data_IF_395589037507
#
_entry.id   IF_395589037507
#
_cell.length_a   1.000
_cell.length_b   1.000
_cell.length_c   1.000
_cell.angle_alpha   90.00
_cell.angle_beta   90.00
_cell.angle_gamma   90.00
#
_symmetry.space_group_name_H-M   'P 1'
#
loop_
_entity.id
_entity.type
_entity.pdbx_description
1 polymer ?
#
# COMPACT_ATOMS: atom_id res chain seq x y z
N UNK A 1 16.43 -21.37 -27.23
CA UNK A 1 15.41 -20.56 -27.20
C UNK A 1 15.27 -19.71 -26.03
N UNK A 2 15.93 -18.66 -25.86
CA UNK A 2 16.59 -17.54 -24.92
C UNK A 2 15.28 -16.74 -24.81
N UNK A 3 14.63 -16.90 -23.62
CA UNK A 3 13.40 -15.57 -22.86
C UNK A 3 14.40 -14.67 -22.75
N UNK A 4 14.22 -13.67 -23.12
CA UNK A 4 14.53 -12.08 -23.10
C UNK A 4 13.66 -11.32 -22.00
N UNK A 5 14.57 -11.36 -20.97
CA UNK A 5 13.78 -10.91 -19.80
C UNK A 5 13.97 -9.25 -20.11
N UNK A 6 12.83 -8.85 -20.39
CA UNK A 6 12.09 -7.37 -20.24
C UNK A 6 12.49 -6.53 -18.98
N UNK A 7 13.16 -5.71 -19.46
CA UNK A 7 13.43 -5.16 -18.02
C UNK A 7 12.67 -4.23 -17.10
N UNK A 8 12.74 -4.43 -15.83
CA UNK A 8 12.13 -3.43 -14.82
C UNK A 8 12.27 -1.95 -15.49
N UNK A 9 11.01 -0.68 -15.82
CA UNK A 9 10.65 0.30 -15.68
C UNK A 9 11.08 0.97 -14.59
N UNK A 10 12.29 1.54 -13.63
CA UNK A 10 11.82 2.28 -12.87
C UNK A 10 11.05 3.36 -13.40
N UNK A 11 10.16 3.47 -13.02
CA UNK A 11 8.96 4.70 -12.96
C UNK A 11 9.49 5.92 -11.76
N UNK A 12 10.06 6.91 -13.38
CA UNK A 12 10.76 8.08 -12.86
C UNK A 12 9.40 8.94 -12.10
N UNK A 13 10.06 9.54 -10.77
CA UNK A 13 9.23 10.31 -9.95
C UNK A 13 8.26 11.39 -11.13
N UNK A 14 6.95 11.59 -11.36
CA UNK A 14 6.52 12.22 -11.87
C UNK A 14 6.17 13.48 -11.64
N UNK A 15 6.95 14.66 -12.38
CA UNK A 15 6.52 15.98 -12.51
C UNK A 15 5.15 16.75 -11.92
N UNK A 16 3.95 15.99 -12.43
CA UNK A 16 2.84 16.34 -12.82
C UNK A 16 2.02 15.36 -12.07
N UNK A 17 0.74 15.84 -11.78
CA UNK A 17 -0.76 15.19 -11.61
C UNK A 17 -0.93 14.15 -12.90
N UNK A 18 -1.37 12.99 -13.06
CA UNK A 18 -2.05 12.77 -13.91
C UNK A 18 -3.75 12.93 -13.75
N UNK A 19 -4.04 13.35 -15.66
CA UNK A 19 -5.48 14.22 -15.22
C UNK A 19 -6.47 13.04 -14.99
N UNK A 20 -7.56 13.94 -14.02
CA UNK A 20 -8.29 13.23 -13.14
C UNK A 20 -8.87 14.51 -12.48
N UNK A 21 -10.03 13.41 -11.11
CA UNK A 21 -10.90 14.31 -10.16
C UNK A 21 -9.86 14.26 -8.94
N UNK A 22 -9.98 15.04 -8.52
CA UNK A 22 -9.68 15.60 -6.89
C UNK A 22 -10.14 16.49 -5.72
N UNK A 23 -9.60 16.18 -4.86
CA UNK A 23 -10.44 16.66 -3.91
C UNK A 23 -9.18 18.20 -3.70
N UNK A 24 -9.63 19.63 -3.31
CA UNK A 24 -9.07 20.48 -2.70
C UNK A 24 -8.56 20.34 -1.59
N UNK A 25 -7.58 19.97 -0.91
CA UNK A 25 -7.32 20.28 0.47
C UNK A 25 -6.61 21.88 0.76
N UNK A 26 -5.85 22.12 0.32
CA UNK A 26 -4.94 23.21 0.22
C UNK A 26 -5.59 24.01 -0.67
N UNK A 27 -5.84 25.25 -1.35
CA UNK A 27 -6.05 26.56 -2.04
C UNK A 27 -5.70 27.74 -1.28
N UNK A 28 -4.97 29.15 -1.94
CA UNK A 28 -5.36 30.26 -1.64
C UNK A 28 -7.01 30.65 -2.03
N UNK A 29 -7.76 29.96 -2.92
CA UNK A 29 -8.94 30.62 -3.14
C UNK A 29 -9.68 29.90 -2.63
N UNK A 30 -10.83 31.00 -1.72
CA UNK A 30 -11.74 30.53 -1.00
C UNK A 30 -13.26 30.08 -1.50
N UNK A 31 -13.39 30.61 -2.92
CA UNK A 31 -14.62 29.78 -3.55
C UNK A 31 -14.63 28.40 -4.39
N UNK A 32 -13.15 28.02 -4.16
CA UNK A 32 -13.74 27.12 -5.21
C UNK A 32 -14.67 25.63 -4.30
N UNK A 33 -14.92 24.87 -4.95
CA UNK A 33 -15.65 23.58 -4.80
C UNK A 33 -14.53 22.83 -4.45
N UNK A 34 -15.05 21.93 -3.27
CA UNK A 34 -14.06 21.02 -2.82
C UNK A 34 -13.33 19.94 -4.13
N UNK A 35 -13.91 19.17 -4.76
CA UNK A 35 -13.51 18.39 -6.15
C UNK A 35 -13.58 19.22 -7.67
N UNK A 36 -12.59 19.34 -7.98
CA UNK A 36 -12.28 19.56 -9.43
C UNK A 36 -11.51 18.50 -9.85
N UNK A 37 -11.30 19.31 -11.23
CA UNK A 37 -10.71 17.96 -12.60
C UNK A 37 -9.56 18.68 -12.51
N UNK A 38 -8.65 18.15 -12.38
CA UNK A 38 -7.49 18.69 -12.52
C UNK A 38 -6.84 18.15 -13.93
N UNK A 39 -6.04 19.08 -14.70
CA UNK A 39 -5.43 18.92 -16.11
C UNK A 39 -3.91 19.66 -15.68
N UNK A 40 -3.03 19.26 -15.79
CA UNK A 40 -1.38 19.27 -15.00
C UNK A 40 -0.27 19.69 -16.70
N UNK A 41 -0.24 20.62 -16.89
CA UNK A 41 0.61 20.75 -17.91
C UNK A 41 2.36 20.98 -17.75
N UNK A 42 2.74 20.49 -16.73
CA UNK A 42 4.04 21.04 -15.38
C UNK A 42 4.44 22.92 -15.51
N UNK A 43 4.17 23.65 -16.14
CA UNK A 43 4.42 24.82 -16.30
C UNK A 43 2.97 25.63 -15.46
N UNK A 44 1.64 24.64 -15.75
CA UNK A 44 0.32 25.08 -15.14
C UNK A 44 -0.41 24.28 -14.83
N UNK A 45 -1.61 24.61 -13.46
CA UNK A 45 -2.65 23.76 -13.35
C UNK A 45 -3.94 24.00 -13.62
N UNK A 46 -4.43 23.27 -14.88
CA UNK A 46 -5.63 23.75 -15.39
C UNK A 46 -6.86 23.14 -13.98
N UNK A 47 -7.57 23.85 -13.71
CA UNK A 47 -8.97 23.40 -12.79
C UNK A 47 -10.17 23.89 -13.47
N UNK A 48 -10.79 22.30 -13.91
CA UNK A 48 -11.91 22.43 -13.80
C UNK A 48 -13.23 22.04 -13.20
N UNK A 49 -14.21 23.62 -13.13
CA UNK A 49 -15.14 23.05 -11.91
C UNK A 49 -16.12 22.42 -12.11
N UNK A 50 -16.87 20.76 -11.46
CA UNK A 50 -17.81 20.65 -12.27
C UNK A 50 -18.92 21.16 -11.95
N UNK A 51 -20.03 20.39 -13.02
CA UNK A 51 -20.78 21.61 -13.27
C UNK A 51 -21.22 22.87 -13.59
N UNK A 52 -20.28 24.21 -13.46
CA UNK A 52 -20.48 25.01 -14.04
C UNK A 52 -19.57 25.30 -15.03
N UNK A 53 -18.57 24.12 -15.52
CA UNK A 53 -17.50 24.27 -16.65
C UNK A 53 -16.54 25.27 -16.60
N UNK A 54 -16.52 26.16 -15.71
CA UNK A 54 -15.50 27.20 -15.35
C UNK A 54 -14.12 26.78 -15.11
N UNK A 55 -13.61 27.17 -15.48
CA UNK A 55 -11.79 27.16 -15.91
C UNK A 55 -11.09 28.04 -15.10
N UNK A 56 -10.12 27.12 -14.12
CA UNK A 56 -8.80 28.49 -13.15
C UNK A 56 -7.73 27.61 -13.79
N UNK A 57 -6.72 28.86 -14.38
CA UNK A 57 -5.16 28.29 -14.48
C UNK A 57 -4.70 28.94 -13.29
N UNK A 58 -3.51 27.78 -12.53
CA UNK A 58 -2.95 28.12 -11.94
C UNK A 58 -1.59 28.49 -12.08
N UNK A 59 -0.81 29.20 -12.22
CA UNK A 59 0.64 29.24 -12.54
C UNK A 59 1.81 28.29 -11.73
N UNK A 60 3.04 27.30 -12.22
CA UNK A 60 3.50 26.92 -11.37
C UNK A 60 3.63 27.28 -10.43
N UNK A 61 4.39 28.76 -10.41
CA UNK A 61 4.63 29.52 -8.71
C UNK A 61 3.59 29.31 -7.86
N UNK A 62 2.39 29.72 -8.04
CA UNK A 62 1.14 29.41 -7.55
C UNK A 62 1.12 28.46 -6.98
N UNK A 63 1.40 26.93 -7.60
CA UNK A 63 0.71 26.13 -7.10
C UNK A 63 1.22 25.32 -6.27
N UNK A 64 2.48 26.20 -5.04
CA UNK A 64 3.07 25.50 -4.23
C UNK A 64 2.12 25.75 -2.34
N UNK A 65 1.32 26.31 -2.89
CA UNK A 65 0.28 26.51 -2.09
C UNK A 65 -0.94 25.44 -2.15
N UNK A 66 -1.06 24.31 -3.73
CA UNK A 66 -1.98 24.42 -3.23
C UNK A 66 -1.75 22.20 -2.72
N UNK A 67 -2.52 21.53 -2.43
CA UNK A 67 -2.46 20.56 -2.07
C UNK A 67 -3.83 19.56 -2.24
N UNK A 68 -3.62 18.55 -2.98
CA UNK A 68 -4.72 17.47 -3.59
C UNK A 68 -4.95 16.30 -3.15
N UNK A 69 -6.19 15.41 -2.77
CA UNK A 69 -6.27 14.55 -2.40
C UNK A 69 -6.90 13.14 -3.10
N UNK A 70 -7.07 12.21 -3.74
CA UNK A 70 -7.44 11.23 -4.37
C UNK A 70 -8.13 9.94 -4.12
N UNK A 71 -8.85 9.32 -3.91
CA UNK A 71 -9.71 8.19 -2.76
C UNK A 71 -9.25 7.09 -4.34
N UNK A 72 -9.01 6.13 -3.99
CA UNK A 72 -8.87 4.89 -5.10
C UNK A 72 -9.06 3.72 -4.56
N UNK A 73 -9.81 2.45 -5.53
CA UNK A 73 -9.58 1.24 -5.02
C UNK A 73 -8.28 0.70 -5.09
N UNK A 74 -7.67 -0.18 -4.42
CA UNK A 74 -6.31 -0.94 -4.59
C UNK A 74 -6.17 -1.81 -4.35
N UNK A 75 -5.59 -2.66 -5.34
CA UNK A 75 -5.81 -4.49 -5.23
C UNK A 75 -4.30 -4.57 -5.58
N UNK A 76 -3.30 -5.68 -5.21
CA UNK A 76 -1.88 -5.33 -5.02
C UNK A 76 -1.78 -7.03 -4.63
N UNK A 77 -0.74 -7.65 -5.02
CA UNK A 77 -0.18 -8.91 -4.52
C UNK A 77 0.95 -8.17 -3.46
N UNK A 78 0.64 -8.77 -1.87
CA UNK A 78 1.68 -8.84 -0.78
C UNK A 78 2.79 -10.19 -0.43
N UNK A 79 3.78 -9.83 -0.10
CA UNK A 79 4.41 -11.05 0.71
C UNK A 79 4.10 -10.52 2.05
N UNK A 80 4.08 -11.67 2.96
CA UNK A 80 4.25 -11.22 4.59
C UNK A 80 5.89 -12.05 4.84
N UNK A 81 6.85 -11.48 4.87
CA UNK A 81 8.08 -12.18 5.14
C UNK A 81 8.55 -12.35 6.71
N UNK A 82 7.04 -11.71 7.57
CA UNK A 82 7.69 -11.59 8.64
C UNK A 82 6.06 -11.56 9.68
N UNK A 83 5.75 -12.70 11.08
CA UNK A 83 4.96 -13.08 11.12
C UNK A 83 4.93 -13.15 12.78
N UNK A 84 4.89 -12.54 13.25
CA UNK A 84 5.08 -12.27 14.95
C UNK A 84 3.31 -13.20 15.88
N UNK A 85 3.39 -14.31 16.00
CA UNK A 85 2.65 -15.23 16.56
C UNK A 85 2.57 -14.82 18.54
N UNK A 86 1.49 -14.39 18.89
CA UNK A 86 1.77 -14.03 20.11
C UNK A 86 2.30 -15.38 21.14
N UNK A 87 2.55 -15.27 22.23
CA UNK A 87 2.45 -16.12 23.20
C UNK A 87 1.65 -17.14 23.22
N UNK A 88 1.47 -18.85 23.42
CA UNK A 88 0.29 -19.66 23.70
C UNK A 88 0.57 -20.55 24.22
N UNK A 89 0.43 -21.66 25.51
CA UNK A 89 0.11 -22.83 25.97
C UNK A 89 1.74 -23.04 26.22
N UNK A 90 2.23 -21.83 26.99
CA UNK A 90 3.68 -21.84 27.66
C UNK A 90 4.62 -21.68 26.39
N UNK A 91 4.37 -21.69 25.42
CA UNK A 91 4.98 -21.29 24.52
C UNK A 91 5.35 -19.56 24.18
N UNK A 92 6.53 -19.06 24.18
CA UNK A 92 7.05 -17.95 23.83
C UNK A 92 6.54 -17.21 22.50
N UNK A 93 6.75 -15.28 22.22
CA UNK A 93 6.01 -15.52 21.00
C UNK A 93 7.28 -15.95 19.78
N UNK A 94 6.60 -16.27 18.62
CA UNK A 94 7.33 -17.12 17.57
C UNK A 94 7.46 -15.47 16.59
N UNK A 95 8.56 -15.37 16.05
CA UNK A 95 8.78 -14.98 14.85
C UNK A 95 9.17 -15.89 14.06
N UNK A 96 8.13 -15.59 12.33
CA UNK A 96 7.93 -16.45 11.31
C UNK A 96 8.40 -15.75 10.05
N UNK A 97 9.10 -16.72 9.48
CA UNK A 97 9.57 -16.23 8.04
C UNK A 97 9.56 -16.93 6.93
N UNK A 98 7.93 -17.81 7.19
CA UNK A 98 7.76 -18.82 6.56
C UNK A 98 7.00 -18.17 5.05
N UNK A 99 7.00 -19.35 3.96
CA UNK A 99 6.47 -18.21 2.52
C UNK A 99 4.71 -18.43 2.90
N UNK A 100 4.68 -17.03 2.30
CA UNK A 100 3.14 -16.52 2.38
C UNK A 100 3.19 -15.16 1.10
N UNK A 101 2.19 -15.55 0.80
CA UNK A 101 1.47 -14.56 -0.41
C UNK A 101 -0.03 -14.02 -0.22
N UNK A 102 -0.27 -13.21 -0.45
CA UNK A 102 -1.54 -12.59 0.26
C UNK A 102 -2.25 -11.61 -1.03
N UNK A 103 -3.81 -11.99 -1.35
CA UNK A 103 -3.97 -10.84 -2.38
C UNK A 103 -4.75 -9.83 -1.20
N UNK A 104 -4.43 -8.41 -1.60
CA UNK A 104 -4.95 -7.49 -0.92
C UNK A 104 -6.03 -6.77 -1.72
N UNK A 105 -7.18 -5.83 -0.82
CA UNK A 105 -7.96 -5.47 -1.67
C UNK A 105 -8.28 -4.24 -0.69
N UNK A 106 -8.63 -2.63 -1.07
CA UNK A 106 -8.79 -1.72 -0.47
C UNK A 106 -9.11 -0.62 -0.67
N UNK A 107 -8.72 0.54 0.43
CA UNK A 107 -8.73 1.83 -0.18
C UNK A 107 -7.56 2.79 0.11
N UNK A 108 -7.01 3.29 -1.27
CA UNK A 108 -5.87 4.17 -1.23
C UNK A 108 -5.83 5.95 -1.02
N UNK A 109 -4.97 6.50 -0.01
CA UNK A 109 -5.75 7.68 -0.46
C UNK A 109 -4.17 7.96 -0.68
N UNK A 110 -4.42 8.99 -1.57
CA UNK A 110 -2.88 9.76 -2.13
C UNK A 110 -3.29 11.05 -2.42
N UNK A 111 -2.20 11.78 -1.04
CA UNK A 111 -1.85 12.76 -1.02
C UNK A 111 -0.82 13.70 -2.05
N UNK A 112 -1.23 14.70 -2.41
CA UNK A 112 -0.29 15.36 -3.43
C UNK A 112 -0.08 17.00 -3.42
N UNK A 113 0.89 17.41 -3.02
CA UNK A 113 1.57 18.39 -2.88
C UNK A 113 2.55 19.19 -3.85
N UNK A 114 2.53 20.06 -4.42
CA UNK A 114 3.89 20.80 -5.17
C UNK A 114 4.88 21.77 -4.04
N UNK A 115 5.48 21.89 -4.40
CA UNK A 115 6.67 22.51 -4.11
C UNK A 115 7.51 23.21 -4.89
N UNK A 116 7.89 24.42 -4.70
CA UNK A 116 8.72 24.91 -5.83
C UNK A 116 9.84 25.06 -5.32
N UNK A 117 11.06 25.19 -6.88
CA UNK A 117 12.63 25.48 -5.92
C UNK A 117 13.17 26.02 -6.75
N UNK A 118 13.33 26.82 -6.53
CA UNK A 118 14.12 27.60 -7.17
C UNK A 118 16.03 27.48 -7.54
N UNK A 119 16.15 27.47 -8.80
CA UNK A 119 17.22 27.03 -10.06
C UNK A 119 18.48 28.11 -9.87
N UNK A 120 17.99 29.30 -10.83
CA UNK A 120 18.28 30.60 -10.50
C UNK A 120 17.59 31.20 -10.15
N UNK A 121 18.25 32.91 -9.76
CA UNK A 121 17.07 34.16 -9.32
C UNK A 121 15.82 33.97 -10.34
N UNK A 122 15.81 33.34 -11.68
CA UNK A 122 15.05 33.92 -13.05
C UNK A 122 14.32 32.80 -12.88
N UNK A 123 14.67 31.93 -12.63
CA UNK A 123 14.39 30.16 -13.38
C UNK A 123 14.16 29.17 -11.56
N UNK A 124 13.01 28.65 -11.59
CA UNK A 124 12.46 27.30 -10.55
C UNK A 124 11.93 26.45 -11.20
N UNK A 125 11.96 25.26 -10.48
CA UNK A 125 11.33 23.93 -10.95
C UNK A 125 10.15 23.63 -9.99
N UNK A 126 9.28 23.19 -10.57
CA UNK A 126 8.00 22.90 -9.81
C UNK A 126 8.02 20.81 -9.16
N UNK A 127 8.20 20.96 -8.42
CA UNK A 127 8.31 18.98 -8.01
C UNK A 127 6.85 18.75 -7.55
N UNK A 128 6.42 17.46 -7.62
CA UNK A 128 4.69 17.48 -7.08
C UNK A 128 5.34 15.96 -5.85
N UNK A 129 5.54 15.92 -4.90
CA UNK A 129 5.14 15.59 -3.82
C UNK A 129 4.00 14.56 -3.51
N UNK A 130 3.93 13.01 -3.79
CA UNK A 130 3.02 12.44 -3.66
C UNK A 130 3.36 11.16 -2.43
N UNK A 131 2.35 11.07 -1.64
CA UNK A 131 2.64 9.87 -0.45
C UNK A 131 1.14 9.50 -0.46
N UNK A 132 1.08 8.11 -0.46
CA UNK A 132 0.11 7.40 -0.15
C UNK A 132 -0.40 6.76 0.88
N UNK A 133 -1.32 6.40 1.27
CA UNK A 133 -1.82 5.63 2.52
C UNK A 133 -2.95 4.56 2.26
N UNK A 134 -2.73 3.18 2.67
CA UNK A 134 -3.82 2.12 1.89
C UNK A 134 -4.16 1.28 3.03
N UNK A 135 -5.51 0.88 2.99
CA UNK A 135 -5.94 0.36 4.10
C UNK A 135 -6.92 -0.67 3.63
N UNK A 136 -7.20 -2.16 4.10
CA UNK A 136 -8.02 -3.34 3.25
C UNK A 136 -7.97 -4.52 4.26
N UNK A 137 -8.65 -5.25 3.07
CA UNK A 137 -8.53 -7.06 3.53
C UNK A 137 -7.90 -7.29 3.03
N UNK A 138 -7.11 -8.70 3.51
CA UNK A 138 -6.31 -9.24 2.38
C UNK A 138 -6.55 -11.01 2.63
N UNK A 139 -6.34 -11.63 1.73
CA UNK A 139 -6.23 -13.09 2.04
C UNK A 139 -5.52 -13.92 0.93
N UNK A 140 -4.68 -14.75 1.94
CA UNK A 140 -3.72 -15.52 1.34
C UNK A 140 -3.31 -16.77 1.25
N UNK A 141 -2.29 -17.56 1.35
CA UNK A 141 -1.88 -18.38 1.41
C UNK A 141 -0.58 -18.57 1.92
N UNK A 142 0.05 -19.89 2.95
CA UNK A 142 1.67 -19.33 3.80
C UNK A 142 1.63 -21.04 3.55
N UNK A 143 2.54 -20.90 4.54
CA UNK A 143 3.23 -22.22 4.90
C UNK A 143 3.46 -22.04 6.70
N UNK A 144 3.06 -23.18 7.18
CA UNK A 144 3.24 -23.02 8.78
C UNK A 144 4.65 -24.41 9.64
N UNK A 145 5.19 -23.85 10.11
CA UNK A 145 6.18 -25.36 10.89
C UNK A 145 5.42 -26.05 11.51
N UNK A 146 4.45 -26.87 11.88
CA UNK A 146 3.77 -28.09 12.08
C UNK A 146 4.67 -28.91 13.35
N UNK A 147 4.67 -29.16 14.34
CA UNK A 147 5.62 -29.87 15.14
C UNK A 147 4.94 -30.15 16.66
N UNK A 148 5.85 -30.94 17.55
CA UNK A 148 5.37 -31.43 18.62
C UNK A 148 4.93 -30.58 20.02
N UNK A 149 6.18 -29.38 19.54
CA UNK A 149 5.83 -28.14 20.56
C UNK A 149 4.14 -27.26 20.27
N UNK A 150 4.09 -27.14 18.92
CA UNK A 150 3.22 -25.80 18.33
C UNK A 150 1.87 -27.12 18.09
N UNK A 151 1.64 -28.39 18.57
CA UNK A 151 0.67 -29.22 18.74
C UNK A 151 0.52 -29.82 20.18
N UNK A 152 1.03 -29.24 21.24
CA UNK A 152 0.91 -29.86 22.79
C UNK A 152 1.32 -30.96 22.70
N UNK A 153 2.47 -31.91 22.11
CA UNK A 153 2.65 -33.62 21.95
C UNK A 153 1.78 -34.25 21.18
N UNK A 154 0.50 -34.07 20.95
CA UNK A 154 -0.44 -34.66 20.08
C UNK A 154 -0.08 -34.90 19.01
N UNK A 155 1.56 -34.99 18.33
CA UNK A 155 2.10 -35.19 17.04
C UNK A 155 3.53 -35.89 17.39
N UNK A 156 3.89 -36.48 16.73
CA UNK A 156 5.61 -36.99 16.89
C UNK A 156 6.21 -36.61 15.66
N UNK A 157 5.50 -35.76 14.91
CA UNK A 157 6.40 -35.94 13.51
C UNK A 157 6.57 -33.94 13.35
N UNK A 158 7.58 -33.83 12.20
CA UNK A 158 7.65 -32.17 11.97
C UNK A 158 6.84 -32.34 10.40
N UNK A 159 6.48 -31.26 10.09
CA UNK A 159 6.36 -30.96 8.46
C UNK A 159 5.66 -29.65 8.78
N UNK A 160 5.88 -28.80 7.29
CA UNK A 160 5.37 -27.73 6.83
C UNK A 160 3.58 -28.11 5.90
N UNK A 161 3.16 -27.18 6.77
CA UNK A 161 1.48 -27.31 6.83
C UNK A 161 1.28 -26.33 5.70
N UNK A 162 0.17 -26.44 5.08
CA UNK A 162 -0.33 -25.26 4.43
C UNK A 162 -1.27 -24.47 5.44
N UNK A 163 -1.52 -23.70 4.81
CA UNK A 163 -2.41 -22.21 5.53
C UNK A 163 -3.31 -21.22 4.60
N UNK A 164 -4.04 -21.04 5.21
CA UNK A 164 -4.87 -20.19 4.74
C UNK A 164 -4.82 -18.68 5.64
N UNK A 165 -4.62 -17.85 5.20
CA UNK A 165 -4.24 -16.44 6.18
C UNK A 165 -5.78 -15.30 5.52
N UNK A 166 -6.20 -15.34 6.53
CA UNK A 166 -7.15 -13.73 6.40
C UNK A 166 -6.87 -12.64 7.61
N UNK A 167 -6.95 -11.45 7.04
CA UNK A 167 -6.72 -10.07 7.80
C UNK A 167 -7.14 -8.66 7.32
N UNK A 168 -6.47 -7.77 8.19
CA UNK A 168 -6.76 -6.64 7.59
C UNK A 168 -5.19 -6.47 7.74
N UNK A 169 -4.58 -4.92 6.86
CA UNK A 169 -3.56 -4.34 6.39
C UNK A 169 -3.68 -2.61 6.12
N UNK A 170 -2.69 -2.29 6.89
CA UNK A 170 -2.50 -0.90 6.56
C UNK A 170 -1.00 -0.81 5.56
N UNK A 171 -0.87 0.19 4.53
CA UNK A 171 0.11 0.24 3.88
C UNK A 171 0.45 1.93 3.75
N UNK A 172 2.13 1.95 3.20
CA UNK A 172 2.68 3.20 3.08
C UNK A 172 3.32 2.82 2.00
N UNK A 173 2.76 3.87 1.07
CA UNK A 173 3.61 3.96 -0.44
C UNK A 173 5.23 5.00 -0.01
N UNK A 174 6.04 4.19 0.14
CA UNK A 174 7.43 4.91 0.16
C UNK A 174 7.97 4.78 -1.22
N UNK A 175 7.45 5.31 -2.11
CA UNK A 175 7.91 5.52 -3.75
C UNK A 175 8.14 4.51 -4.41
N UNK A 176 9.37 3.14 -4.03
CA UNK A 176 9.99 2.46 -5.18
C UNK A 176 9.52 1.12 -4.90
N UNK A 177 8.87 1.10 -2.82
CA UNK A 177 8.76 -0.17 -2.78
C UNK A 177 7.24 -0.05 -1.61
N UNK A 178 6.25 -0.56 -1.43
CA UNK A 178 5.15 -0.77 -0.55
C UNK A 178 5.30 -1.13 0.84
N UNK A 179 5.53 -0.70 1.74
CA UNK A 179 5.51 -1.15 3.35
C UNK A 179 4.15 -1.60 4.28
N UNK A 180 3.93 -2.59 4.44
CA UNK A 180 2.74 -2.44 5.63
C UNK A 180 2.58 -3.10 6.68
N UNK A 181 1.81 -3.00 7.90
CA UNK A 181 1.38 -3.64 9.09
C UNK A 181 0.17 -4.77 8.76
N UNK A 182 -0.08 -5.59 8.66
CA UNK A 182 -0.98 -6.68 8.56
C UNK A 182 -1.66 -7.03 10.07
N UNK A 183 -2.31 -7.18 10.42
CA UNK A 183 -3.25 -8.19 11.52
C UNK A 183 -4.20 -8.80 10.89
N UNK A 184 -3.96 -10.42 11.54
CA UNK A 184 -4.64 -11.83 11.01
C UNK A 184 -4.70 -13.01 11.54
N UNK A 185 -5.65 -13.87 10.95
CA UNK A 185 -5.31 -15.43 11.58
C UNK A 185 -5.15 -15.98 10.84
N UNK A 186 -4.27 -17.32 11.03
CA UNK A 186 -4.06 -18.27 10.08
C UNK A 186 -4.78 -19.75 10.09
N UNK A 187 -5.26 -20.09 9.34
CA UNK A 187 -6.15 -21.40 9.08
C UNK A 187 -5.49 -22.60 8.81
N UNK A 188 -5.32 -23.48 9.58
CA UNK A 188 -4.32 -24.85 8.60
C UNK A 188 -5.21 -25.57 8.21
N UNK A 189 -4.89 -26.09 6.72
CA UNK A 189 -5.52 -26.74 5.99
C UNK A 189 -5.83 -28.38 6.14
N UNK A 190 -4.95 -29.03 6.73
CA UNK A 190 -5.25 -30.61 6.83
C UNK A 190 -5.76 -30.85 8.27
N UNK A 191 -5.80 -32.28 8.38
CA UNK A 191 -6.29 -32.62 9.70
C UNK A 191 -5.73 -31.95 10.96
N UNK A 192 -4.30 -32.11 11.26
CA UNK A 192 -3.93 -31.68 12.24
C UNK A 192 -4.28 -29.92 12.52
N UNK A 193 -4.94 -29.35 12.08
CA UNK A 193 -5.79 -27.93 12.13
C UNK A 193 -6.19 -28.09 13.75
N UNK A 194 -6.90 -29.06 14.34
CA UNK A 194 -7.60 -29.49 14.95
C UNK A 194 -7.00 -29.76 16.61
N UNK A 195 -5.01 -29.63 16.73
CA UNK A 195 -4.64 -29.84 17.71
C UNK A 195 -3.38 -28.44 17.42
N UNK A 196 -3.68 -28.17 16.65
CA UNK A 196 -2.78 -26.73 16.18
C UNK A 196 -2.60 -26.01 17.19
N UNK A 197 -1.52 -25.36 18.31
CA UNK A 197 -2.01 -24.17 18.84
C UNK A 197 -2.42 -22.99 18.17
N UNK A 198 -1.82 -22.40 16.84
CA UNK A 198 -1.69 -21.28 16.53
C UNK A 198 -3.34 -21.17 15.78
N UNK A 199 -3.98 -22.02 15.72
CA UNK A 199 -5.24 -22.30 14.61
C UNK A 199 -6.14 -21.08 15.05
N UNK A 200 -6.91 -20.57 13.96
CA UNK A 200 -7.23 -19.14 14.29
C UNK A 200 -6.85 -18.30 15.28
N UNK A 201 -5.81 -17.71 15.74
CA UNK A 201 -5.24 -16.92 16.39
C UNK A 201 -4.75 -15.76 15.55
N UNK A 202 -4.94 -14.60 16.37
CA UNK A 202 -4.28 -13.42 15.93
C UNK A 202 -2.56 -13.48 15.70
N UNK A 203 -2.19 -13.01 14.15
CA UNK A 203 -0.66 -12.67 14.64
C UNK A 203 -0.59 -11.47 13.90
N UNK A 204 0.70 -10.83 14.05
CA UNK A 204 0.88 -9.08 14.01
C UNK A 204 2.01 -9.72 12.45
N UNK A 205 2.02 -8.84 11.23
CA UNK A 205 2.80 -8.99 10.64
C UNK A 205 3.29 -8.28 9.42
N UNK A 206 4.32 -8.05 8.61
CA UNK A 206 4.95 -6.93 8.10
C UNK A 206 4.66 -7.28 6.76
N UNK A 207 3.92 -6.15 5.87
CA UNK A 207 3.54 -6.83 4.12
C UNK A 207 4.88 -5.87 3.87
N UNK A 208 4.87 -6.87 2.56
CA UNK A 208 6.02 -6.24 1.85
C UNK A 208 5.65 -6.43 0.22
N UNK A 209 5.04 -5.07 -0.59
CA UNK A 209 4.81 -5.52 -1.45
C UNK A 209 5.25 -4.80 -3.32
N UNK A 210 5.91 -5.28 -4.25
CA UNK A 210 6.48 -4.29 -5.60
C UNK A 210 5.00 -3.55 -6.03
N UNK A 211 4.99 -2.25 -6.01
CA UNK A 211 4.03 -2.00 -7.03
C UNK A 211 3.83 -2.20 -8.40
N UNK A 212 2.66 -2.99 -8.86
CA UNK A 212 2.76 -3.51 -9.94
C UNK A 212 2.35 -2.40 -10.72
N UNK A 213 1.96 -1.17 -10.71
CA UNK A 213 1.14 -0.06 -11.21
C UNK A 213 2.26 0.47 -11.94
#
# INVERSE_FOLDING_TARGET
MLLLLSGCRVSSPTSTLNPGYYRVLRSPESDLPRRVYVIDTADSLKLLIPGTGQQRIVSAKAAQNWAFYSPKIDIDVFTLPFKVRPARSGLPPQLNSNFNAALYAGRRLDFHRYTYQPVTPSFGVRKLRSQGFGYGLFAGIGSATINELVTNKQINYTYEGVILDVGIAAIYDAHIFNIGLAVGVDNLMDPNRRVWLYQRQPWFGVLFGLNLN
#
